data_IF_397709137418
#
_entry.id   IF_397709137418
#
_cell.length_a   1.000
_cell.length_b   1.000
_cell.length_c   1.000
_cell.angle_alpha   90.00
_cell.angle_beta   90.00
_cell.angle_gamma   90.00
#
_symmetry.space_group_name_H-M   'P 1'
#
loop_
_entity.id
_entity.type
_entity.pdbx_description
1 polymer ?
#
# COMPACT_ATOMS: atom_id res chain seq x y z
N UNK A 1 1.98 -51.75 8.93
CA UNK A 1 2.60 -50.85 8.84
C UNK A 1 2.80 -49.35 7.77
N UNK A 2 1.97 -48.95 7.96
CA UNK A 2 1.41 -47.64 7.34
C UNK A 2 2.20 -46.43 8.46
N UNK A 3 3.20 -45.82 7.46
CA UNK A 3 4.26 -44.77 8.25
C UNK A 3 3.32 -43.42 7.45
N UNK A 4 2.73 -42.82 9.00
CA UNK A 4 1.93 -41.45 8.58
C UNK A 4 3.09 -40.45 8.64
N UNK A 5 3.51 -40.03 7.62
CA UNK A 5 3.51 -38.62 6.82
C UNK A 5 3.38 -37.81 8.25
N UNK A 6 3.99 -36.98 8.92
CA UNK A 6 3.24 -35.43 9.71
C UNK A 6 3.65 -35.07 8.31
N UNK A 7 2.38 -34.00 8.39
CA UNK A 7 2.64 -32.85 7.24
C UNK A 7 4.17 -31.87 7.74
N UNK A 8 5.47 -31.68 7.29
CA UNK A 8 6.36 -30.56 7.53
C UNK A 8 5.65 -29.64 7.89
N UNK A 9 6.03 -28.47 8.61
CA UNK A 9 4.93 -27.22 8.77
C UNK A 9 5.57 -26.12 7.22
N UNK A 10 4.76 -26.01 6.91
CA UNK A 10 4.96 -25.34 5.36
C UNK A 10 4.36 -23.76 5.92
N UNK A 11 5.31 -22.60 5.17
CA UNK A 11 4.87 -21.17 5.54
C UNK A 11 4.53 -20.50 3.96
N UNK A 12 3.60 -19.62 4.30
CA UNK A 12 3.20 -18.78 3.39
C UNK A 12 4.33 -17.94 2.91
N UNK A 13 4.32 -17.59 1.53
CA UNK A 13 5.29 -16.55 1.58
C UNK A 13 4.74 -15.71 0.50
N UNK A 14 5.21 -14.15 0.19
CA UNK A 14 4.81 -13.61 -0.53
C UNK A 14 5.61 -13.94 -2.05
N UNK A 15 4.02 -13.94 -2.67
CA UNK A 15 3.86 -14.54 -4.19
C UNK A 15 2.67 -14.14 -4.73
N UNK A 16 2.79 -13.75 -5.93
CA UNK A 16 1.61 -13.13 -6.45
C UNK A 16 0.30 -14.08 -6.36
N UNK A 17 0.50 -15.22 -6.11
CA UNK A 17 -0.51 -16.60 -5.60
C UNK A 17 -0.72 -16.56 -4.06
N UNK A 18 -1.75 -16.44 -3.45
CA UNK A 18 -1.96 -16.60 -2.10
C UNK A 18 -1.85 -17.78 -1.45
N UNK A 19 -1.70 -19.19 -2.37
CA UNK A 19 -1.90 -20.94 -1.91
C UNK A 19 -0.05 -21.30 -1.99
N UNK A 20 1.08 -20.67 -2.33
CA UNK A 20 2.15 -21.22 -2.41
C UNK A 20 2.67 -20.60 -1.05
N UNK A 21 3.18 -22.05 -0.92
CA UNK A 21 3.75 -22.31 0.40
C UNK A 21 5.06 -23.05 0.49
N UNK A 22 6.12 -22.72 0.95
CA UNK A 22 7.02 -23.28 1.42
C UNK A 22 7.92 -24.26 2.27
N UNK A 23 8.76 -25.18 2.04
CA UNK A 23 9.56 -25.74 3.60
C UNK A 23 9.88 -24.73 4.51
N UNK A 24 9.87 -25.66 5.79
CA UNK A 24 10.77 -24.39 6.88
C UNK A 24 12.47 -24.47 6.34
N UNK A 25 12.60 -25.39 5.92
CA UNK A 25 14.45 -25.36 5.11
C UNK A 25 14.17 -24.02 4.10
N UNK A 26 13.48 -24.13 3.37
CA UNK A 26 13.37 -22.68 2.22
C UNK A 26 13.00 -21.40 3.20
N UNK A 27 12.13 -21.34 3.91
CA UNK A 27 12.14 -20.23 4.62
C UNK A 27 12.97 -19.78 5.09
N UNK A 28 13.55 -20.92 5.89
CA UNK A 28 15.30 -20.18 6.74
C UNK A 28 16.17 -19.81 5.65
N UNK A 29 16.09 -20.33 4.55
CA UNK A 29 17.33 -20.53 3.48
C UNK A 29 17.02 -18.48 2.79
N UNK A 30 15.92 -18.24 2.59
CA UNK A 30 15.40 -17.16 2.51
C UNK A 30 15.10 -15.86 3.24
N UNK A 31 14.99 -16.22 4.01
CA UNK A 31 15.22 -15.15 5.48
C UNK A 31 16.63 -14.85 5.72
N UNK A 32 17.50 -16.13 5.80
CA UNK A 32 19.01 -15.71 5.66
C UNK A 32 19.39 -15.07 4.87
N UNK A 33 18.87 -15.13 3.48
CA UNK A 33 19.62 -14.28 2.23
C UNK A 33 18.98 -13.43 2.46
N UNK A 34 17.41 -12.42 2.89
CA UNK A 34 16.92 -11.29 2.97
C UNK A 34 17.23 -10.82 4.07
N UNK A 35 18.01 -11.20 4.87
CA UNK A 35 18.71 -10.59 6.30
C UNK A 35 20.06 -10.38 5.77
N UNK A 36 21.01 -11.23 4.84
CA UNK A 36 22.30 -10.65 4.35
C UNK A 36 22.49 -9.64 3.42
N UNK A 37 20.92 -9.86 2.79
CA UNK A 37 21.03 -8.19 1.97
C UNK A 37 21.04 -7.35 2.15
N UNK A 38 19.84 -6.97 3.38
CA UNK A 38 20.10 -5.82 4.29
C UNK A 38 21.14 -5.86 5.09
N UNK A 39 21.66 -6.61 5.71
CA UNK A 39 23.13 -5.94 5.98
C UNK A 39 24.02 -5.72 5.00
N UNK A 40 24.37 -6.40 4.04
CA UNK A 40 24.92 -5.90 2.92
C UNK A 40 24.73 -4.57 2.80
N UNK A 41 23.79 -3.96 2.64
CA UNK A 41 23.30 -2.46 2.15
C UNK A 41 22.84 -1.52 3.31
N UNK A 42 23.61 -1.85 4.44
CA UNK A 42 23.11 -1.47 5.67
C UNK A 42 21.99 -0.89 5.66
N UNK A 43 20.49 -1.43 5.79
CA UNK A 43 19.47 -1.05 5.63
C UNK A 43 18.56 -2.18 6.73
N UNK A 44 17.66 -1.36 7.55
CA UNK A 44 16.93 -2.16 7.88
C UNK A 44 15.25 -2.64 7.06
N UNK A 45 13.95 -3.55 6.94
CA UNK A 45 12.74 -3.55 6.25
C UNK A 45 12.10 -2.27 6.82
N UNK A 46 11.71 -1.80 6.57
CA UNK A 46 10.63 -0.48 7.02
C UNK A 46 9.28 -1.20 6.10
N UNK A 47 8.23 -1.30 6.99
CA UNK A 47 7.03 -1.70 6.98
C UNK A 47 5.69 -0.54 7.19
N UNK A 48 6.00 0.06 6.05
CA UNK A 48 4.43 1.06 5.84
C UNK A 48 3.13 0.93 5.85
N UNK A 49 2.12 1.50 6.51
CA UNK A 49 1.02 1.43 6.15
C UNK A 49 0.90 2.77 5.41
N UNK A 50 -0.50 3.10 4.61
CA UNK A 50 -0.89 4.00 4.31
C UNK A 50 -1.78 4.69 4.75
N UNK A 51 -3.17 4.49 4.92
CA UNK A 51 -3.99 5.03 5.26
C UNK A 51 -4.33 5.44 6.60
N UNK A 52 -4.50 7.10 7.07
CA UNK A 52 -3.56 7.29 8.26
C UNK A 52 -2.66 7.81 8.33
N UNK A 53 -1.95 7.06 7.88
CA UNK A 53 -0.24 6.83 8.37
C UNK A 53 0.41 7.68 7.81
N UNK A 54 0.40 7.45 6.30
CA UNK A 54 1.21 8.31 5.29
C UNK A 54 0.37 8.87 4.21
N UNK A 55 -0.95 9.18 4.36
CA UNK A 55 -1.73 9.60 3.94
C UNK A 55 -3.36 9.69 4.33
N UNK A 56 -3.93 10.60 3.94
CA UNK A 56 -5.49 10.56 3.72
C UNK A 56 -6.35 10.84 3.11
N UNK A 57 -7.53 9.66 2.99
CA UNK A 57 -7.94 9.12 1.60
C UNK A 57 -9.92 9.66 2.39
N UNK A 58 -10.54 10.24 1.59
CA UNK A 58 -11.70 10.45 1.92
C UNK A 58 -12.57 9.99 0.51
N UNK A 59 -14.22 9.60 0.44
CA UNK A 59 -15.18 9.20 -0.28
C UNK A 59 -15.93 10.12 -0.52
N UNK A 60 -15.95 11.20 0.47
CA UNK A 60 -16.78 11.93 0.44
C UNK A 60 -17.26 12.80 -0.80
N UNK A 61 -18.37 12.90 -1.23
CA UNK A 61 -18.29 13.42 -2.66
C UNK A 61 -18.37 15.32 -2.30
N UNK A 62 -18.63 15.88 -1.35
CA UNK A 62 -18.94 17.12 -1.14
C UNK A 62 -17.54 17.45 -1.76
N UNK A 63 -16.21 16.44 -1.88
CA UNK A 63 -15.22 16.97 -2.01
C UNK A 63 -14.97 17.51 -3.80
N UNK A 64 -15.86 16.77 -4.70
CA UNK A 64 -16.00 17.07 -5.57
C UNK A 64 -17.01 18.47 -5.99
N UNK A 65 -17.56 18.72 -5.10
CA UNK A 65 -18.69 19.86 -5.55
C UNK A 65 -17.66 21.05 -4.85
N UNK A 66 -16.29 20.83 -4.39
CA UNK A 66 -15.70 22.10 -3.82
C UNK A 66 -14.68 22.44 -5.27
N UNK A 67 -14.45 21.57 -5.73
CA UNK A 67 -14.10 21.45 -7.01
C UNK A 67 -14.69 22.37 -8.36
N UNK A 68 -15.87 22.18 -8.33
CA UNK A 68 -16.85 23.00 -9.34
C UNK A 68 -16.97 24.44 -8.97
N UNK A 69 -16.93 25.22 -8.06
CA UNK A 69 -16.76 26.60 -7.70
C UNK A 69 -15.14 27.19 -7.02
N UNK A 70 -14.65 27.69 -7.60
CA UNK A 70 -13.45 28.37 -7.27
C UNK A 70 -13.40 29.67 -6.12
N UNK A 71 -15.00 29.85 -6.16
CA UNK A 71 -15.52 30.91 -5.39
C UNK A 71 -15.93 30.32 -3.52
N UNK A 72 -15.74 28.49 -4.06
CA UNK A 72 -16.28 27.81 -2.67
C UNK A 72 -14.83 27.93 -1.21
N UNK A 73 -15.47 28.42 -0.32
CA UNK A 73 -14.57 28.70 0.96
C UNK A 73 -13.21 27.13 1.05
N UNK A 74 -13.65 26.57 0.68
CA UNK A 74 -13.07 24.89 0.27
C UNK A 74 -12.29 25.00 -0.18
N UNK A 75 -12.70 25.57 -1.54
CA UNK A 75 -11.45 25.70 -2.73
C UNK A 75 -10.12 25.29 -2.05
N UNK A 76 -9.42 26.23 -1.58
CA UNK A 76 -8.08 26.26 -1.04
C UNK A 76 -7.83 24.95 -0.59
N UNK A 77 -8.44 23.98 0.30
CA UNK A 77 -8.50 22.49 0.70
C UNK A 77 -7.77 21.53 -0.39
N UNK A 78 -8.40 22.32 -1.39
CA UNK A 78 -7.90 20.88 -2.93
C UNK A 78 -6.83 21.14 -3.21
N UNK A 79 -5.48 21.83 -2.51
CA UNK A 79 -4.71 22.34 -2.54
C UNK A 79 -3.52 20.50 -3.00
N UNK A 80 -2.59 20.32 -3.55
CA UNK A 80 -2.37 18.97 -3.43
C UNK A 80 -2.81 17.65 -2.82
N UNK A 81 -4.67 17.91 -3.76
CA UNK A 81 -5.60 16.57 -3.39
C UNK A 81 -5.42 16.14 -4.73
N UNK A 82 -5.04 14.41 -4.92
CA UNK A 82 -5.37 13.92 -5.93
C UNK A 82 -6.05 13.06 -5.68
N UNK A 83 -6.81 13.02 -6.93
CA UNK A 83 -8.26 11.81 -7.21
C UNK A 83 -8.49 10.85 -8.02
N UNK A 84 -8.52 9.84 -7.88
CA UNK A 84 -9.05 8.94 -8.86
C UNK A 84 -10.31 7.91 -8.51
N UNK A 85 -10.90 7.18 -9.56
CA UNK A 85 -11.69 6.63 -9.15
C UNK A 85 -11.78 4.84 -9.64
N UNK A 86 -12.19 4.40 -8.47
CA UNK A 86 -12.27 2.66 -9.15
C UNK A 86 -13.57 2.54 -9.34
N UNK A 87 -14.04 1.64 -10.64
CA UNK A 87 -15.26 1.03 -10.76
C UNK A 87 -15.83 0.37 -9.61
N UNK A 88 -17.58 0.50 -10.21
CA UNK A 88 -18.04 -0.19 -9.30
C UNK A 88 -17.82 -1.79 -8.51
N UNK A 89 -17.00 -2.73 -9.31
CA UNK A 89 -16.31 -3.94 -8.88
C UNK A 89 -14.99 -3.51 -8.32
N UNK A 90 -14.52 -2.70 -7.67
CA UNK A 90 -13.99 -1.97 -6.71
C UNK A 90 -11.96 -2.33 -7.54
N UNK A 91 -11.85 -3.00 -8.55
CA UNK A 91 -10.71 -3.28 -9.39
C UNK A 91 -10.40 -2.85 -10.51
N UNK A 92 -11.27 -2.21 -11.36
CA UNK A 92 -10.90 -1.42 -12.55
C UNK A 92 -10.91 0.25 -12.10
N UNK A 93 -9.51 0.26 -12.49
CA UNK A 93 -9.21 1.55 -12.85
C UNK A 93 -10.06 2.69 -13.39
N UNK A 94 -11.16 2.91 -13.07
CA UNK A 94 -11.78 3.68 -14.29
C UNK A 94 -11.67 5.45 -14.41
N UNK A 95 -10.87 6.05 -13.45
CA UNK A 95 -9.92 7.36 -13.56
C UNK A 95 -8.90 7.27 -12.79
N UNK A 96 -7.26 7.29 -13.92
CA UNK A 96 -6.26 7.59 -13.33
C UNK A 96 -6.22 8.80 -12.32
N UNK A 97 -5.10 8.15 -11.20
CA UNK A 97 -4.67 9.63 -10.24
C UNK A 97 -4.41 10.94 -10.98
N UNK A 98 -5.32 12.15 -10.87
CA UNK A 98 -4.57 13.48 -10.84
C UNK A 98 -5.14 14.43 -10.47
N UNK A 99 -4.28 15.46 -10.26
CA UNK A 99 -4.08 16.56 -9.26
C UNK A 99 -5.57 17.55 -9.74
N UNK A 100 -6.29 17.77 -8.19
CA UNK A 100 -7.47 18.37 -8.37
C UNK A 100 -7.31 19.96 -8.72
N UNK A 101 -6.20 20.49 -8.48
CA UNK A 101 -5.83 21.77 -8.36
C UNK A 101 -5.14 22.15 -9.73
N UNK A 102 -5.14 21.60 -10.19
CA UNK A 102 -4.41 21.98 -12.27
C UNK A 102 -5.09 21.64 -13.31
N UNK A 103 -6.32 20.96 -13.07
CA UNK A 103 -7.27 20.61 -14.33
C UNK A 103 -8.48 21.66 -14.57
N UNK A 104 -9.33 21.63 -15.13
CA UNK A 104 -10.28 22.34 -15.81
C UNK A 104 -11.24 21.43 -15.30
N UNK A 105 -11.96 21.81 -14.24
CA UNK A 105 -13.30 20.54 -13.06
C UNK A 105 -13.84 19.69 -13.95
N UNK A 106 -13.81 20.22 -15.28
CA UNK A 106 -15.24 19.50 -16.50
C UNK A 106 -14.73 18.22 -17.02
N UNK A 107 -13.32 18.18 -16.52
CA UNK A 107 -12.72 16.68 -16.30
C UNK A 107 -13.14 15.10 -15.62
N UNK A 108 -13.61 16.20 -14.90
CA UNK A 108 -13.96 15.00 -13.15
C UNK A 108 -15.17 14.74 -13.56
N UNK A 109 -15.96 15.32 -14.18
CA UNK A 109 -17.61 15.45 -14.53
C UNK A 109 -17.95 14.93 -15.59
N UNK A 110 -17.43 14.19 -16.37
CA UNK A 110 -18.03 13.67 -17.85
C UNK A 110 -17.30 12.34 -17.96
N UNK A 111 -16.13 12.32 -17.43
CA UNK A 111 -14.79 11.09 -17.90
C UNK A 111 -14.61 9.90 -16.46
N UNK A 112 -15.65 9.09 -16.24
CA UNK A 112 -15.92 8.00 -15.21
C UNK A 112 -16.67 6.79 -14.87
N UNK A 113 -16.82 5.71 -14.56
CA UNK A 113 -17.76 4.99 -14.57
C UNK A 113 -18.93 5.59 -13.61
N UNK A 114 -20.01 5.92 -13.64
CA UNK A 114 -21.29 6.44 -13.21
C UNK A 114 -21.61 5.94 -11.76
N UNK A 115 -20.89 4.48 -11.49
CA UNK A 115 -21.60 3.68 -10.76
C UNK A 115 -19.88 3.64 -9.82
N UNK A 116 -18.67 4.24 -10.14
CA UNK A 116 -18.06 4.00 -9.54
C UNK A 116 -17.18 4.80 -8.61
N UNK A 117 -16.51 4.46 -7.45
CA UNK A 117 -15.98 4.91 -6.46
C UNK A 117 -15.08 6.42 -6.39
N UNK A 118 -15.03 7.52 -6.03
CA UNK A 118 -13.97 8.69 -6.16
C UNK A 118 -13.20 8.26 -4.96
N UNK A 119 -12.00 8.38 -4.94
CA UNK A 119 -11.27 8.70 -3.34
C UNK A 119 -10.55 10.21 -3.76
N UNK A 120 -10.60 10.56 -2.65
CA UNK A 120 -10.07 12.03 -2.69
C UNK A 120 -8.77 11.93 -1.66
N UNK A 121 -7.23 11.73 -2.24
CA UNK A 121 -5.99 11.68 -1.52
C UNK A 121 -5.19 12.71 -1.16
N UNK A 122 -4.92 13.00 -0.31
CA UNK A 122 -4.16 14.13 0.80
C UNK A 122 -2.64 13.47 0.95
N UNK A 123 -1.67 13.58 0.69
CA UNK A 123 -0.51 13.05 1.34
C UNK A 123 -0.25 13.69 2.54
N UNK A 124 0.54 12.99 3.75
CA UNK A 124 0.77 13.97 5.11
C UNK A 124 1.81 14.84 4.97
N UNK A 125 1.71 16.06 5.25
CA UNK A 125 2.49 16.92 5.20
C UNK A 125 4.39 16.76 5.67
N UNK A 126 5.05 16.96 4.51
CA UNK A 126 6.46 16.52 4.35
C UNK A 126 6.82 15.13 4.77
N UNK A 127 5.85 14.38 3.65
CA UNK A 127 6.07 12.66 3.84
C UNK A 127 6.83 12.85 2.31
N UNK A 128 7.15 13.51 1.22
CA UNK A 128 8.14 13.40 0.36
C UNK A 128 9.70 13.98 1.12
N UNK A 129 9.76 14.80 1.76
CA UNK A 129 11.53 14.99 2.41
C UNK A 129 11.42 13.51 3.34
N UNK A 130 10.33 12.90 4.60
CA UNK A 130 10.23 11.61 5.21
C UNK A 130 10.98 10.65 4.30
N UNK A 131 10.42 10.34 3.08
CA UNK A 131 10.68 8.94 2.25
C UNK A 131 12.02 9.33 1.91
N UNK A 132 12.48 10.26 1.29
CA UNK A 132 13.88 10.76 0.80
C UNK A 132 14.98 9.97 2.09
N UNK A 133 14.88 10.64 3.30
CA UNK A 133 15.54 11.06 4.74
C UNK A 133 15.77 9.05 4.99
N UNK A 134 14.62 8.50 4.57
CA UNK A 134 14.56 6.59 4.90
C UNK A 134 15.10 6.40 3.90
N UNK A 135 14.75 6.37 3.12
CA UNK A 135 15.66 5.38 2.10
C UNK A 135 16.75 5.27 1.75
N UNK A 136 17.54 5.79 2.17
CA UNK A 136 18.92 5.22 2.47
C UNK A 136 19.65 4.45 3.87
N UNK A 137 18.31 3.98 4.76
CA UNK A 137 18.64 3.25 5.91
C UNK A 137 17.51 2.26 5.74
N UNK A 138 15.90 2.09 5.12
CA UNK A 138 15.41 1.18 5.10
C UNK A 138 15.41 0.83 3.61
N UNK A 139 15.43 -0.65 3.58
CA UNK A 139 14.10 -1.23 2.67
C UNK A 139 12.59 -1.08 2.50
N UNK A 140 11.87 -0.23 1.87
CA UNK A 140 10.76 -0.04 1.96
C UNK A 140 9.89 -0.89 1.68
N UNK A 141 8.66 -1.42 2.47
CA UNK A 141 7.83 -2.04 1.74
C UNK A 141 5.97 -1.54 2.31
N UNK A 142 5.30 -1.53 1.19
CA UNK A 142 4.03 -1.33 1.87
C UNK A 142 2.96 -2.29 2.65
N UNK A 143 2.15 -2.23 3.62
CA UNK A 143 1.80 -3.20 3.66
C UNK A 143 0.05 -2.58 4.24
N UNK A 144 -0.77 -2.94 3.22
CA UNK A 144 -2.08 -2.19 3.26
C UNK A 144 -3.20 -3.74 3.03
N UNK A 145 -4.30 -2.69 4.06
CA UNK A 145 -5.88 -3.49 4.19
C UNK A 145 -6.91 -2.94 2.92
N UNK A 146 -5.99 -2.23 1.95
CA UNK A 146 -6.75 -2.04 0.75
C UNK A 146 -7.02 -3.06 -0.45
N UNK A 147 -7.13 -2.64 -1.23
CA UNK A 147 -7.46 -3.94 -2.60
C UNK A 147 -6.23 -3.44 -3.40
N UNK A 148 -5.82 -4.74 -4.24
CA UNK A 148 -4.33 -4.40 -4.90
C UNK A 148 -4.64 -3.16 -6.47
N UNK A 149 -5.81 -3.04 -6.81
CA UNK A 149 -5.64 -1.15 -7.36
C UNK A 149 -5.84 -0.37 -6.87
N UNK A 150 -6.92 -0.09 -5.64
CA UNK A 150 -6.48 0.87 -4.73
C UNK A 150 -4.81 1.18 -4.50
N UNK A 151 -4.44 0.27 -3.85
CA UNK A 151 -2.87 0.28 -3.18
C UNK A 151 -1.99 1.07 -4.40
N UNK A 152 -2.11 0.66 -5.78
CA UNK A 152 -1.47 0.42 -7.16
C UNK A 152 -1.30 1.85 -7.54
N UNK A 153 -2.70 2.75 -7.27
CA UNK A 153 -3.33 3.91 -7.45
C UNK A 153 -2.22 4.76 -6.26
N UNK A 154 -2.43 4.90 -5.06
CA UNK A 154 -2.04 5.45 -4.03
C UNK A 154 0.05 5.49 -4.19
N UNK A 155 0.26 4.16 -4.77
CA UNK A 155 1.30 4.46 -4.97
C UNK A 155 2.06 4.71 -5.95
N UNK A 156 1.24 5.14 -7.03
CA UNK A 156 2.09 5.60 -8.04
C UNK A 156 1.55 7.30 -7.67
N UNK A 157 1.28 7.79 -7.03
CA UNK A 157 1.02 8.94 -5.85
C UNK A 157 2.35 9.36 -5.53
N UNK A 158 2.47 8.20 -4.13
CA UNK A 158 3.30 8.56 -3.22
C UNK A 158 4.81 8.29 -3.71
N UNK A 159 5.10 7.12 -4.78
CA UNK A 159 6.07 6.71 -5.52
C UNK A 159 6.11 6.66 -6.78
N UNK A 160 5.74 7.04 -7.92
CA UNK A 160 5.42 7.57 -9.18
C UNK A 160 6.34 7.14 -9.91
N UNK A 161 7.60 6.95 -9.54
CA UNK A 161 8.98 6.34 -10.48
C UNK A 161 9.26 4.81 -10.01
N UNK A 162 8.44 4.41 -8.86
CA UNK A 162 8.32 3.09 -7.94
C UNK A 162 9.76 2.54 -7.64
N UNK A 163 10.48 3.49 -7.05
CA UNK A 163 12.22 3.18 -6.43
C UNK A 163 11.71 3.02 -5.37
N UNK A 164 11.02 3.20 -4.55
CA UNK A 164 11.19 3.41 -2.80
C UNK A 164 10.23 1.95 -2.85
N UNK A 165 9.22 1.41 -3.16
CA UNK A 165 7.98 0.26 -2.76
C UNK A 165 8.20 -0.60 -4.27
N UNK A 166 8.55 -0.55 -5.02
CA UNK A 166 8.66 -1.56 -6.22
C UNK A 166 7.75 -2.48 -6.23
N UNK A 167 7.93 -3.61 -6.10
CA UNK A 167 6.48 -5.00 -5.72
C UNK A 167 6.61 -5.36 -4.43
N UNK A 168 7.41 -4.67 -3.66
CA UNK A 168 7.36 -4.94 -2.09
C UNK A 168 5.99 -3.82 -1.38
N UNK A 169 4.64 -4.51 -1.72
CA UNK A 169 3.39 -4.49 -1.92
C UNK A 169 2.41 -5.85 -0.89
N UNK A 170 2.15 -5.56 0.11
CA UNK A 170 1.28 -6.59 0.48
C UNK A 170 -0.13 -6.12 0.99
N UNK A 171 -1.10 -7.17 0.63
CA UNK A 171 -2.52 -6.26 0.21
C UNK A 171 -3.06 -6.96 1.84
N UNK A 172 -4.39 -6.80 1.85
CA UNK A 172 -5.47 -7.62 2.89
C UNK A 172 -5.66 -8.85 1.91
N UNK A 173 -6.36 -8.96 0.76
CA UNK A 173 -6.56 -10.32 -0.05
C UNK A 173 -5.50 -11.42 -0.44
N UNK A 174 -4.02 -11.26 0.00
CA UNK A 174 -2.46 -11.37 -0.26
C UNK A 174 -2.05 -12.14 1.38
N UNK A 175 -2.71 -11.07 2.33
CA UNK A 175 -2.54 -12.13 3.39
C UNK A 175 -3.52 -12.96 4.04
N UNK A 176 -4.04 -13.41 3.70
CA UNK A 176 -5.09 -14.56 4.16
C UNK A 176 -6.07 -14.27 5.28
N UNK A 177 -6.01 -13.07 6.11
CA UNK A 177 -6.87 -12.87 6.91
C UNK A 177 -6.83 -11.49 6.86
N UNK A 178 -8.28 -11.41 6.65
CA UNK A 178 -9.40 -9.96 6.89
C UNK A 178 -9.05 -8.85 7.57
N UNK A 179 -8.62 -9.43 9.09
CA UNK A 179 -8.93 -8.44 9.77
C UNK A 179 -7.45 -8.04 10.46
N UNK A 180 -6.92 -8.66 10.26
CA UNK A 180 -5.34 -8.64 11.38
C UNK A 180 -4.12 -8.81 10.05
N UNK A 181 -3.02 -7.81 10.30
CA UNK A 181 -1.59 -7.76 9.25
C UNK A 181 -0.71 -8.85 10.27
N UNK A 182 0.12 -9.50 9.64
CA UNK A 182 0.85 -10.47 10.05
C UNK A 182 2.05 -9.99 9.39
N UNK A 183 3.48 -9.86 10.06
CA UNK A 183 4.11 -9.95 9.35
C UNK A 183 5.10 -11.38 8.65
N UNK A 184 4.88 -13.01 9.28
CA UNK A 184 4.84 -14.00 9.10
C UNK A 184 4.63 -14.22 7.45
N UNK A 185 4.14 -13.46 6.27
CA UNK A 185 4.57 -14.06 4.99
C UNK A 185 5.65 -12.98 4.69
N UNK A 186 5.95 -11.99 5.03
CA UNK A 186 7.00 -11.44 4.71
C UNK A 186 8.86 -11.70 5.46
N UNK A 187 8.37 -12.03 6.17
CA UNK A 187 9.43 -12.56 7.62
C UNK A 187 8.90 -13.87 8.40
N UNK A 188 9.02 -14.96 7.88
CA UNK A 188 8.39 -16.13 8.30
C UNK A 188 9.32 -16.18 9.56
N UNK A 189 10.66 -16.72 9.39
CA UNK A 189 11.41 -16.69 10.66
C UNK A 189 11.85 -15.51 11.75
N UNK A 190 12.54 -14.72 10.87
CA UNK A 190 12.64 -13.42 12.21
C UNK A 190 12.10 -11.91 11.51
N UNK A 191 11.72 -11.06 12.83
CA UNK A 191 11.47 -9.98 12.81
C UNK A 191 12.82 -8.98 13.28
N UNK A 192 13.63 -9.63 13.43
CA UNK A 192 14.64 -8.60 14.18
C UNK A 192 15.17 -7.36 13.07
N UNK A 193 14.79 -7.67 12.14
CA UNK A 193 15.48 -6.35 11.20
C UNK A 193 14.28 -5.39 10.86
N UNK A 194 12.77 -5.88 11.09
CA UNK A 194 11.65 -5.17 10.97
C UNK A 194 11.29 -3.49 11.75
N UNK A 195 11.25 -2.77 11.01
CA UNK A 195 10.55 -1.44 11.85
C UNK A 195 8.92 -1.32 10.61
N UNK A 196 8.10 -1.10 11.55
CA UNK A 196 6.63 -0.73 11.35
C UNK A 196 6.25 0.52 11.72
N UNK A 197 5.62 1.44 10.88
CA UNK A 197 4.60 2.43 10.92
C UNK A 197 3.42 1.75 10.83
N UNK A 198 2.33 2.25 11.51
CA UNK A 198 0.84 2.13 11.27
C UNK A 198 0.23 2.70 12.38
N UNK A 199 -1.13 3.18 11.98
CA UNK A 199 -1.42 4.31 12.77
C UNK A 199 -2.42 3.81 13.94
N UNK A 200 -2.72 2.07 13.39
CA UNK A 200 -3.69 1.17 14.09
C UNK A 200 -2.53 0.06 15.08
N UNK A 201 -2.47 0.00 16.02
CA UNK A 201 -1.66 -1.38 16.65
C UNK A 201 -2.37 -2.31 17.03
N UNK A 202 -4.02 -2.37 16.52
CA UNK A 202 -4.84 -3.16 16.74
C UNK A 202 -5.23 -3.91 15.90
N UNK A 203 -4.64 -3.91 14.63
CA UNK A 203 -4.56 -4.67 13.37
C UNK A 203 -3.31 -6.04 13.32
N UNK A 204 -2.27 -5.48 14.28
CA UNK A 204 -1.14 -6.11 14.59
C UNK A 204 -1.19 -7.36 15.41
#
# INVERSE_FOLDING_TARGET
MRRSTFGQPTFATLHSSADVKVSREEAIRMDSEDTRHLIEQRKLALIVDLDQTIIHVTVDPTVKEWAHDPKNPNWCMLKDVVAFQLGSDGKTVSHQPERMDQHDVKSFATDGDENGCWYYVKLRPGLQAFLQSVSPMYEMHVYTMGTRSYADCICRIVDPDGHLFGARILLRDENGNEVQKSLSRLFPISTDMVVVIDDRADVW
#
